data_IF_655092702880
#
_entry.id   IF_655092702880
#
_cell.length_a   1.000
_cell.length_b   1.000
_cell.length_c   1.000
_cell.angle_alpha   90.00
_cell.angle_beta   90.00
_cell.angle_gamma   90.00
#
_symmetry.space_group_name_H-M   'P 1'
#
loop_
_entity.id
_entity.type
_entity.pdbx_description
1 polymer ?
#
# COMPACT_ATOMS: atom_id res chain seq x y z
N UNK A 1 -50.35 11.02 -66.02
CA UNK A 1 -51.42 10.11 -66.06
C UNK A 1 -51.15 9.18 -64.67
N UNK A 2 -51.45 10.50 -63.70
CA UNK A 2 -51.71 9.69 -62.47
C UNK A 2 -52.78 8.84 -62.25
N UNK A 3 -52.83 7.93 -61.21
CA UNK A 3 -53.56 7.50 -60.43
C UNK A 3 -52.83 6.74 -59.28
N UNK A 4 -53.51 6.84 -58.07
CA UNK A 4 -52.88 6.47 -56.69
C UNK A 4 -53.29 4.44 -56.30
N UNK A 5 -52.99 3.68 -54.92
CA UNK A 5 -53.64 3.61 -54.68
C UNK A 5 -52.67 3.05 -53.27
N UNK A 6 -53.71 2.41 -52.22
CA UNK A 6 -52.05 2.26 -50.52
C UNK A 6 -52.56 0.79 -50.78
N UNK A 7 -51.76 0.60 -49.50
CA UNK A 7 -51.53 -0.52 -48.13
C UNK A 7 -51.84 -2.15 -48.63
N UNK A 8 -51.50 -3.15 -48.36
CA UNK A 8 -51.93 -4.09 -47.89
C UNK A 8 -50.63 -4.62 -46.69
N UNK A 9 -50.81 -5.19 -45.50
CA UNK A 9 -50.28 -5.68 -44.59
C UNK A 9 -50.06 -7.21 -44.89
N UNK A 10 -48.43 -7.88 -44.55
CA UNK A 10 -48.63 -9.01 -44.28
C UNK A 10 -47.44 -9.24 -43.29
N UNK A 11 -47.94 -9.75 -42.00
CA UNK A 11 -47.42 -10.06 -40.70
C UNK A 11 -46.27 -11.12 -41.75
N UNK A 12 -44.82 -10.95 -41.07
CA UNK A 12 -44.32 -12.61 -41.09
C UNK A 12 -43.60 -12.98 -39.24
N UNK A 13 -44.45 -14.35 -38.95
CA UNK A 13 -43.56 -14.65 -37.82
C UNK A 13 -42.19 -15.00 -38.29
N UNK A 14 -41.36 -14.54 -37.15
CA UNK A 14 -39.99 -15.09 -37.19
C UNK A 14 -39.83 -15.37 -35.86
N UNK A 15 -39.48 -16.93 -35.70
CA UNK A 15 -39.07 -17.22 -34.28
C UNK A 15 -38.35 -17.07 -34.00
N UNK A 16 -37.85 -16.08 -33.23
CA UNK A 16 -36.68 -15.65 -32.59
C UNK A 16 -36.15 -16.96 -31.42
N UNK A 17 -34.74 -18.15 -31.87
CA UNK A 17 -34.36 -18.95 -30.91
C UNK A 17 -33.47 -18.00 -29.98
N UNK A 18 -34.11 -18.10 -28.91
CA UNK A 18 -33.26 -17.76 -27.45
C UNK A 18 -32.40 -18.81 -27.55
N UNK A 19 -31.18 -18.23 -27.54
CA UNK A 19 -30.36 -18.66 -26.99
C UNK A 19 -29.93 -18.26 -25.62
N UNK A 20 -29.93 -19.33 -25.25
CA UNK A 20 -29.98 -19.19 -23.17
C UNK A 20 -28.83 -18.88 -22.95
N UNK A 21 -27.89 -18.07 -22.88
CA UNK A 21 -26.68 -17.31 -22.33
C UNK A 21 -26.84 -18.10 -20.46
N UNK A 22 -26.10 -18.96 -20.16
CA UNK A 22 -26.13 -19.68 -18.97
C UNK A 22 -25.46 -18.53 -17.91
N UNK A 23 -26.37 -18.36 -17.43
CA UNK A 23 -26.36 -17.67 -16.09
C UNK A 23 -25.10 -17.72 -15.29
N UNK A 24 -24.09 -16.82 -15.41
CA UNK A 24 -22.37 -16.57 -14.85
C UNK A 24 -22.92 -16.80 -12.78
N UNK A 25 -22.33 -17.76 -12.13
CA UNK A 25 -22.75 -17.97 -10.66
C UNK A 25 -22.81 -16.53 -10.14
N UNK A 26 -23.01 -16.59 -8.95
CA UNK A 26 -22.89 -14.82 -8.29
C UNK A 26 -21.39 -14.68 -8.19
N UNK A 27 -20.75 -13.71 -8.08
CA UNK A 27 -19.40 -13.52 -8.28
C UNK A 27 -18.89 -13.63 -6.17
N UNK A 28 -18.29 -15.01 -5.97
CA UNK A 28 -18.09 -15.30 -4.57
C UNK A 28 -17.23 -14.10 -4.72
N UNK A 29 -16.96 -13.38 -3.53
CA UNK A 29 -15.67 -13.03 -3.06
C UNK A 29 -14.52 -13.58 -2.88
N UNK A 30 -13.58 -12.96 -3.92
CA UNK A 30 -12.41 -13.31 -4.16
C UNK A 30 -11.89 -13.92 -2.77
N UNK A 31 -11.35 -15.10 -2.72
CA UNK A 31 -9.89 -15.06 -1.70
C UNK A 31 -9.40 -14.48 -0.84
N UNK A 32 -8.98 -13.69 -1.83
CA UNK A 32 -7.66 -12.59 -1.30
C UNK A 32 -8.14 -11.07 -1.62
N UNK A 33 -8.24 -10.39 -1.14
CA UNK A 33 -8.42 -8.10 -1.74
C UNK A 33 -6.54 -8.72 -2.08
N UNK A 34 -6.30 -8.12 -3.53
CA UNK A 34 -5.02 -8.05 -4.07
C UNK A 34 -4.06 -6.71 -3.03
N UNK A 35 -5.12 -5.76 -2.89
CA UNK A 35 -4.14 -4.42 -2.34
C UNK A 35 -3.97 -4.96 -0.87
N UNK A 36 -4.85 -5.15 -0.08
CA UNK A 36 -4.27 -5.99 1.26
C UNK A 36 -3.29 -7.11 1.04
N UNK A 37 -3.40 -8.36 0.51
CA UNK A 37 -2.28 -9.33 0.92
C UNK A 37 -0.82 -8.58 0.01
N UNK A 38 -0.78 -7.28 -0.86
CA UNK A 38 0.12 -6.71 -1.28
C UNK A 38 0.75 -5.95 -0.26
N UNK A 39 0.16 -5.19 0.54
CA UNK A 39 0.19 -4.64 1.43
C UNK A 39 1.28 -5.22 2.91
N UNK A 40 0.58 -6.53 3.39
CA UNK A 40 0.77 -7.50 4.29
C UNK A 40 2.17 -8.13 3.72
N UNK A 41 2.46 -8.80 2.33
CA UNK A 41 3.85 -8.75 1.71
C UNK A 41 4.93 -8.10 1.86
N UNK A 42 4.29 -7.02 1.71
CA UNK A 42 5.50 -5.42 1.55
C UNK A 42 5.96 -5.87 2.63
N UNK A 43 4.98 -5.43 3.53
CA UNK A 43 5.42 -5.70 5.26
C UNK A 43 6.24 -6.87 5.75
N UNK A 44 5.77 -8.02 5.35
CA UNK A 44 6.94 -9.32 5.68
C UNK A 44 8.06 -9.08 5.05
N UNK A 45 7.85 -8.84 3.94
CA UNK A 45 9.30 -8.67 2.83
C UNK A 45 10.50 -7.84 3.58
N UNK A 46 9.79 -6.45 3.96
CA UNK A 46 10.84 -5.70 4.59
C UNK A 46 11.17 -6.10 5.28
N UNK A 47 11.09 -6.57 6.41
CA UNK A 47 11.65 -7.18 7.67
C UNK A 47 12.05 -8.26 7.62
N UNK A 48 12.30 -8.79 6.51
CA UNK A 48 13.12 -10.55 6.22
C UNK A 48 14.02 -10.13 6.06
N UNK A 49 14.67 -9.14 5.80
CA UNK A 49 16.21 -8.55 5.51
C UNK A 49 16.68 -9.32 3.93
N UNK A 50 15.57 -9.84 2.95
CA UNK A 50 15.90 -10.27 1.95
C UNK A 50 16.34 -9.32 0.43
N UNK A 51 15.85 -7.80 0.71
CA UNK A 51 15.54 -7.16 -0.20
C UNK A 51 16.86 -6.94 -0.57
N UNK A 52 17.30 -6.54 -1.40
CA UNK A 52 18.58 -5.44 -2.13
C UNK A 52 18.51 -3.87 -1.36
N UNK A 53 18.18 -3.63 -0.01
CA UNK A 53 17.66 -2.38 0.47
C UNK A 53 18.52 -2.37 1.43
N UNK A 54 18.66 -1.64 2.12
CA UNK A 54 19.90 -1.24 3.39
C UNK A 54 18.73 -1.32 4.60
N UNK A 55 18.85 -2.50 5.69
CA UNK A 55 18.34 -2.82 6.49
C UNK A 55 17.61 -1.58 7.64
N UNK A 56 18.11 -0.20 7.36
CA UNK A 56 17.46 1.11 8.27
C UNK A 56 16.50 1.61 7.17
N UNK A 57 16.96 1.34 5.91
CA UNK A 57 16.04 2.62 5.62
C UNK A 57 14.91 1.27 4.90
N UNK A 58 14.80 0.44 5.21
CA UNK A 58 13.40 -1.04 5.27
C UNK A 58 12.73 -0.51 6.85
N UNK A 59 13.15 -0.36 7.69
CA UNK A 59 13.03 0.05 8.90
C UNK A 59 12.57 1.38 9.26
N UNK A 60 12.81 2.04 8.68
CA UNK A 60 12.20 3.57 8.20
C UNK A 60 10.84 3.12 7.90
N UNK A 61 10.63 2.52 6.22
CA UNK A 61 9.34 2.47 5.63
C UNK A 61 8.19 2.02 6.36
N UNK A 62 8.46 0.94 7.90
CA UNK A 62 7.65 0.15 8.00
C UNK A 62 7.51 1.09 10.12
N UNK A 63 8.27 2.35 9.85
CA UNK A 63 7.72 3.02 10.94
C UNK A 63 6.38 3.52 11.16
N UNK A 64 6.26 3.19 12.09
CA UNK A 64 4.46 3.79 12.60
C UNK A 64 4.26 5.76 13.18
N UNK A 65 2.80 6.21 12.43
CA UNK A 65 3.37 7.48 13.37
C UNK A 65 3.12 7.31 14.89
N UNK A 66 4.03 8.15 15.55
CA UNK A 66 3.33 8.74 17.24
C UNK A 66 2.13 8.73 17.53
N UNK A 67 2.11 7.57 18.36
CA UNK A 67 0.06 8.15 18.83
C UNK A 67 -0.77 8.58 19.28
N UNK A 68 0.07 9.54 19.80
CA UNK A 68 -0.16 11.09 20.79
C UNK A 68 -1.48 11.77 19.91
N UNK A 69 -1.64 11.79 19.08
CA UNK A 69 -2.88 12.39 18.23
C UNK A 69 -4.63 11.62 17.61
N UNK A 70 -4.26 10.13 17.49
CA UNK A 70 -4.56 9.04 16.98
C UNK A 70 -6.28 9.61 17.66
N UNK A 71 -6.49 9.58 18.66
CA UNK A 71 -8.02 10.26 19.46
C UNK A 71 -8.97 11.83 19.19
N UNK A 72 -8.31 12.40 18.72
CA UNK A 72 -8.60 13.92 18.58
C UNK A 72 -8.86 14.29 17.31
N UNK A 73 -8.67 13.27 16.05
CA UNK A 73 -9.01 13.62 14.96
C UNK A 73 -10.14 12.46 14.14
N UNK A 74 -10.92 11.77 15.11
CA UNK A 74 -11.68 10.93 14.93
C UNK A 74 -12.63 11.79 13.93
N UNK A 75 -13.00 13.28 14.17
CA UNK A 75 -14.12 13.62 13.57
C UNK A 75 -13.48 14.52 11.84
N UNK A 76 -12.24 14.44 11.78
CA UNK A 76 -11.55 14.68 10.84
C UNK A 76 -11.16 14.60 9.59
N UNK A 77 -10.82 13.17 9.53
CA UNK A 77 -10.79 11.92 8.83
C UNK A 77 -11.79 10.67 8.24
N UNK A 78 -13.03 11.57 8.43
CA UNK A 78 -13.97 11.25 8.18
C UNK A 78 -14.54 11.03 6.61
N UNK A 79 -13.06 11.16 6.01
CA UNK A 79 -12.92 11.20 4.41
C UNK A 79 -12.84 10.08 3.80
N UNK A 80 -14.36 9.28 3.67
CA UNK A 80 -14.43 8.07 3.28
C UNK A 80 -13.47 7.97 1.96
N UNK A 81 -13.33 6.69 1.52
CA UNK A 81 -12.94 6.15 0.06
C UNK A 81 -14.01 5.81 0.03
N UNK A 82 -14.79 7.39 -0.21
CA UNK A 82 -16.27 6.93 -1.37
C UNK A 82 -15.57 7.15 -2.68
N UNK A 83 -15.72 6.10 -3.48
CA UNK A 83 -15.92 6.26 -5.41
C UNK A 83 -16.47 7.20 -5.40
N UNK A 84 -15.78 8.71 -5.33
CA UNK A 84 -16.62 9.72 -6.19
C UNK A 84 -15.89 9.84 -7.70
N UNK A 85 -17.06 9.69 -8.75
CA UNK A 85 -16.78 9.57 -10.11
C UNK A 85 -15.44 10.18 -10.39
N UNK A 86 -14.75 10.82 -10.32
CA UNK A 86 -13.98 10.92 -11.05
C UNK A 86 -12.22 10.40 -11.32
N UNK A 87 -11.83 9.43 -11.64
CA UNK A 87 -10.41 8.85 -11.82
C UNK A 87 -9.16 9.52 -11.92
N UNK A 88 -9.25 9.72 -10.52
CA UNK A 88 -7.38 10.26 -10.26
C UNK A 88 -6.39 9.22 -9.93
N UNK A 89 -5.86 8.35 -11.35
CA UNK A 89 -5.21 7.66 -11.32
C UNK A 89 -3.31 8.29 -10.44
N UNK A 90 -3.75 9.07 -10.00
CA UNK A 90 -2.37 9.59 -9.72
C UNK A 90 -2.66 9.64 -8.25
N UNK A 91 -1.45 9.07 -7.05
CA UNK A 91 -1.00 9.69 -6.17
C UNK A 91 -0.42 10.67 -6.05
N UNK A 92 -0.91 12.07 -4.94
CA UNK A 92 -0.72 13.11 -4.61
C UNK A 92 -0.44 13.79 -3.03
N UNK A 93 0.00 14.58 -2.81
CA UNK A 93 0.32 15.10 -1.61
C UNK A 93 1.50 13.56 -0.40
N UNK A 94 1.76 14.58 0.47
CA UNK A 94 2.48 13.66 1.01
C UNK A 94 2.38 12.44 1.86
N UNK A 95 2.96 11.32 1.60
CA UNK A 95 2.79 10.20 1.69
C UNK A 95 2.35 9.99 3.58
N UNK A 96 1.14 8.65 3.90
CA UNK A 96 1.49 8.68 5.36
C UNK A 96 1.97 7.61 6.03
N UNK A 97 2.46 7.73 7.37
CA UNK A 97 3.34 6.31 7.99
C UNK A 97 2.09 5.37 8.06
N UNK A 98 2.61 3.76 8.22
CA UNK A 98 3.96 3.79 7.83
C UNK A 98 4.11 3.72 6.73
N UNK A 99 4.98 4.06 6.05
CA UNK A 99 5.31 4.32 4.43
C UNK A 99 4.88 2.90 3.38
N UNK A 100 5.21 2.20 3.77
CA UNK A 100 5.25 0.79 3.41
C UNK A 100 3.77 0.50 2.50
N UNK A 101 2.58 0.96 3.59
CA UNK A 101 1.08 1.06 3.00
C UNK A 101 0.72 1.99 1.74
N UNK A 102 1.77 3.04 1.92
CA UNK A 102 1.88 3.69 1.07
C UNK A 102 2.43 3.10 -0.36
N UNK A 103 3.62 2.54 -0.21
CA UNK A 103 4.17 1.94 -0.93
C UNK A 103 3.79 0.96 -1.85
N UNK A 104 2.40 0.41 -1.02
CA UNK A 104 1.84 -0.85 -1.39
C UNK A 104 0.69 -0.48 -2.12
N UNK A 105 -0.10 0.78 -2.08
CA UNK A 105 -0.64 1.39 -2.76
C UNK A 105 -0.53 1.99 -3.89
N UNK A 106 0.45 2.80 -4.38
CA UNK A 106 0.97 2.89 -5.22
C UNK A 106 1.58 1.91 -6.36
N UNK A 107 2.33 0.78 -5.99
CA UNK A 107 2.47 -0.04 -6.49
C UNK A 107 0.79 -0.84 -7.13
N UNK A 108 0.27 -1.21 -6.37
CA UNK A 108 -0.96 -1.60 -6.77
C UNK A 108 -1.41 -0.60 -7.75
N UNK A 109 -1.81 0.48 -7.93
CA UNK A 109 -1.73 1.40 -8.73
C UNK A 109 -1.31 1.20 -10.17
N UNK A 110 0.40 1.26 -9.99
CA UNK A 110 0.96 1.16 -10.93
C UNK A 110 0.90 -0.12 -11.89
N UNK A 111 0.65 -1.29 -11.45
CA UNK A 111 0.22 -2.94 -11.69
C UNK A 111 -1.26 -2.62 -12.93
N UNK A 112 -2.46 -1.82 -11.95
CA UNK A 112 -3.90 -1.93 -13.02
C UNK A 112 -3.77 -1.30 -13.69
N UNK A 113 -3.18 -0.09 -13.58
CA UNK A 113 -3.15 1.40 -14.54
C UNK A 113 -1.82 1.09 -15.68
N UNK A 114 -0.96 0.35 -15.15
CA UNK A 114 -0.03 -0.15 -16.30
C UNK A 114 0.98 1.51 -16.54
N UNK A 115 0.69 1.96 -15.37
CA UNK A 115 1.65 3.56 -15.96
C UNK A 115 1.98 3.94 -14.23
N UNK A 116 3.28 4.66 -14.19
CA UNK A 116 3.74 5.02 -13.08
C UNK A 116 2.74 6.00 -12.28
N UNK A 117 2.52 5.73 -10.99
CA UNK A 117 1.04 6.52 -10.22
C UNK A 117 1.34 7.62 -9.33
N UNK A 118 2.94 8.36 -10.12
CA UNK A 118 3.06 9.74 -9.03
C UNK A 118 2.93 10.43 -9.88
N UNK A 119 3.17 11.85 -9.94
CA UNK A 119 3.30 13.17 -10.54
C UNK A 119 4.47 13.78 -10.49
N UNK A 120 5.50 13.56 -11.02
CA UNK A 120 6.59 13.92 -11.09
C UNK A 120 7.22 15.00 -11.92
N UNK A 121 6.27 16.22 -11.91
CA UNK A 121 6.35 17.20 -12.68
C UNK A 121 7.61 18.34 -12.31
N UNK A 122 8.48 18.77 -12.96
CA UNK A 122 9.60 19.72 -12.37
C UNK A 122 9.37 20.84 -11.92
N UNK A 123 9.78 21.26 -10.43
CA UNK A 123 9.69 22.38 -10.60
C UNK A 123 10.88 23.29 -11.09
N UNK A 124 10.14 24.72 -12.13
CA UNK A 124 10.47 25.71 -12.15
C UNK A 124 12.03 26.30 -11.52
N UNK A 125 12.85 26.64 -11.82
CA UNK A 125 14.20 26.59 -11.02
C UNK A 125 14.85 25.68 -10.15
N UNK A 126 14.34 24.65 -9.41
CA UNK A 126 14.91 23.48 -9.49
C UNK A 126 15.81 22.76 -10.38
N UNK A 127 17.00 22.24 -9.79
CA UNK A 127 17.54 21.60 -11.11
C UNK A 127 17.51 20.23 -10.02
N UNK A 128 17.12 19.17 -10.81
CA UNK A 128 16.64 17.52 -10.08
C UNK A 128 17.97 16.57 -11.08
N UNK A 129 18.02 15.53 -10.49
CA UNK A 129 18.55 14.06 -11.20
C UNK A 129 17.57 13.36 -11.90
N UNK A 130 17.44 13.45 -13.08
CA UNK A 130 16.52 12.81 -13.65
C UNK A 130 16.89 11.39 -14.03
N UNK A 131 17.92 10.71 -13.72
CA UNK A 131 18.03 9.60 -13.49
C UNK A 131 16.93 8.51 -13.31
N UNK A 132 15.84 8.54 -12.89
CA UNK A 132 14.78 8.05 -12.62
C UNK A 132 14.21 7.45 -14.04
N UNK A 133 13.91 8.75 -14.76
CA UNK A 133 13.23 8.78 -15.75
C UNK A 133 13.85 8.00 -17.18
N UNK A 134 15.15 7.76 -17.17
CA UNK A 134 16.09 6.95 -17.77
C UNK A 134 15.38 5.39 -17.56
N UNK A 135 15.40 5.13 -16.28
CA UNK A 135 14.98 3.78 -15.73
C UNK A 135 13.11 3.29 -15.80
N UNK A 136 12.51 4.64 -15.88
CA UNK A 136 10.92 4.29 -15.89
C UNK A 136 10.53 3.11 -16.65
N UNK A 137 10.98 3.06 -17.86
CA UNK A 137 10.57 1.82 -18.80
C UNK A 137 10.99 0.43 -18.11
N UNK A 138 12.43 0.42 -17.76
CA UNK A 138 12.86 -0.64 -17.31
C UNK A 138 11.47 -0.85 -15.98
N UNK A 139 11.64 -0.40 -15.24
CA UNK A 139 10.83 -0.40 -13.97
C UNK A 139 9.36 -0.85 -14.38
N UNK A 140 8.58 -0.60 -15.26
CA UNK A 140 7.47 -0.35 -15.79
C UNK A 140 7.35 -1.32 -16.11
N UNK A 141 8.01 -1.90 -17.16
CA UNK A 141 8.12 -3.23 -17.58
C UNK A 141 8.19 -4.49 -16.07
N UNK A 142 8.74 -4.16 -15.39
CA UNK A 142 9.14 -5.21 -14.21
C UNK A 142 8.02 -5.14 -13.13
N UNK A 143 7.75 -3.78 -13.10
CA UNK A 143 5.92 -3.96 -11.79
C UNK A 143 4.95 -4.12 -12.93
N UNK A 144 4.89 -4.19 -14.26
CA UNK A 144 3.73 -4.74 -14.69
C UNK A 144 3.70 -6.16 -15.13
N UNK A 145 4.78 -6.96 -15.39
CA UNK A 145 4.94 -8.20 -15.62
C UNK A 145 4.65 -8.87 -14.45
N UNK A 146 5.68 -8.44 -13.22
CA UNK A 146 5.46 -9.66 -12.26
C UNK A 146 4.30 -9.17 -11.03
N UNK A 147 4.19 -8.12 -11.32
CA UNK A 147 2.80 -7.30 -10.74
C UNK A 147 1.53 -8.05 -11.31
N UNK A 148 1.20 -7.87 -12.24
CA UNK A 148 -0.19 -8.74 -12.95
C UNK A 148 -0.14 -10.30 -12.97
N UNK A 149 0.99 -10.75 -12.69
CA UNK A 149 1.21 -11.98 -12.14
C UNK A 149 1.05 -12.68 -10.99
N UNK A 150 0.89 -11.86 -10.09
CA UNK A 150 0.62 -11.31 -8.92
C UNK A 150 -0.31 -11.24 -8.60
N UNK A 151 -1.25 -10.30 -9.05
CA UNK A 151 -2.73 -9.98 -8.95
C UNK A 151 -3.55 -11.51 -9.89
N UNK A 152 -2.97 -12.36 -10.99
CA UNK A 152 -3.87 -13.35 -11.46
C UNK A 152 -3.55 -14.21 -10.26
N UNK A 153 -2.55 -14.70 -9.58
CA UNK A 153 -1.95 -15.65 -8.66
C UNK A 153 -3.15 -15.24 -7.79
N UNK A 154 -3.55 -13.99 -7.26
CA UNK A 154 -4.51 -13.83 -5.95
C UNK A 154 -5.91 -14.08 -6.33
N UNK A 155 -6.11 -13.37 -7.51
CA UNK A 155 -7.72 -13.99 -7.90
C UNK A 155 -7.92 -15.73 -8.08
N UNK A 156 -6.44 -16.29 -8.44
CA UNK A 156 -6.98 -17.37 -8.89
C UNK A 156 -6.84 -18.73 -7.30
N UNK A 157 -6.29 -17.83 -5.89
CA UNK A 157 -6.56 -18.67 -4.86
C UNK A 157 -7.78 -18.97 -4.46
N UNK A 158 -8.04 -20.45 -4.43
CA UNK A 158 -9.10 -21.44 -3.94
C UNK A 158 -9.66 -20.66 -2.07
N UNK A 159 -8.23 -20.65 -1.49
CA UNK A 159 -8.38 -20.48 0.04
C UNK A 159 -7.14 -19.65 0.72
N UNK A 160 -6.87 -18.93 1.92
CA UNK A 160 -5.39 -18.59 2.39
C UNK A 160 -5.26 -19.52 4.08
N UNK A 161 -4.68 -19.74 3.60
CA UNK A 161 -3.98 -20.89 5.36
C UNK A 161 -3.21 -19.75 5.91
N UNK A 162 -3.67 -19.77 7.00
CA UNK A 162 -2.25 -19.44 9.13
C UNK A 162 -2.05 -21.03 9.10
N UNK A 163 -0.66 -21.38 8.82
CA UNK A 163 0.15 -22.36 9.09
C UNK A 163 0.91 -21.80 10.22
N UNK A 164 1.14 -22.46 11.34
CA UNK A 164 2.03 -22.29 12.43
C UNK A 164 3.57 -22.84 12.33
N UNK A 165 4.71 -22.52 12.67
CA UNK A 165 5.37 -23.48 12.47
C UNK A 165 5.63 -24.18 13.71
N UNK A 166 6.43 -25.86 13.25
CA UNK A 166 7.26 -25.56 11.88
C UNK A 166 6.41 -26.41 11.02
N UNK A 167 4.98 -26.48 11.07
CA UNK A 167 4.70 -26.56 9.84
C UNK A 167 4.51 -25.96 8.37
N UNK A 168 4.76 -24.96 9.00
CA UNK A 168 4.60 -24.23 7.30
C UNK A 168 5.67 -23.95 6.64
N UNK A 169 6.82 -24.17 7.59
CA UNK A 169 8.27 -24.61 6.76
C UNK A 169 8.33 -26.02 6.24
N UNK A 170 7.81 -26.92 6.81
CA UNK A 170 7.59 -28.43 6.62
C UNK A 170 6.90 -28.56 5.04
N UNK A 171 5.99 -27.44 4.85
CA UNK A 171 5.03 -27.55 3.85
C UNK A 171 5.66 -26.58 2.40
N UNK A 172 6.52 -25.81 3.05
CA UNK A 172 7.17 -25.04 1.83
C UNK A 172 8.68 -25.76 1.73
N UNK A 173 8.67 -26.65 1.79
CA UNK A 173 10.02 -27.94 1.71
C UNK A 173 9.72 -29.03 1.18
N UNK A 174 8.78 -29.08 1.41
CA UNK A 174 7.68 -30.83 0.57
C UNK A 174 7.72 -31.30 1.95
N UNK A 175 8.44 -31.65 3.20
CA UNK A 175 8.32 -32.50 4.30
C UNK A 175 7.27 -33.12 4.38
N UNK A 176 6.05 -31.75 4.31
CA UNK A 176 4.62 -32.62 5.03
C UNK A 176 3.92 -32.07 3.86
N UNK A 177 3.45 -33.42 3.30
CA UNK A 177 2.44 -33.32 2.09
C UNK A 177 1.08 -33.35 2.23
N UNK A 178 0.74 -33.79 3.25
CA UNK A 178 -0.87 -33.71 3.75
C UNK A 178 -1.29 -32.47 4.82
N UNK A 179 -2.10 -31.54 4.41
CA UNK A 179 -2.49 -31.00 5.17
C UNK A 179 -4.29 -31.26 6.01
N UNK A 180 -4.12 -31.01 6.93
CA UNK A 180 -5.31 -31.76 7.96
C UNK A 180 -6.09 -30.89 8.04
N UNK A 181 -7.75 -30.72 7.92
CA UNK A 181 -8.54 -29.67 8.24
C UNK A 181 -9.80 -30.32 8.74
N UNK A 182 -10.63 -29.81 9.82
CA UNK A 182 -12.07 -30.09 10.15
C UNK A 182 -12.57 -29.66 8.64
N UNK A 183 -13.60 -30.41 8.14
CA UNK A 183 -14.08 -30.69 6.89
C UNK A 183 -15.24 -29.10 7.03
N UNK A 184 -15.12 -28.30 7.59
CA UNK A 184 -16.17 -26.86 7.31
C UNK A 184 -16.36 -26.29 5.88
N UNK A 185 -17.71 -25.65 5.38
CA UNK A 185 -17.96 -25.91 4.33
C UNK A 185 -17.03 -25.05 3.45
N UNK A 186 -15.89 -23.82 3.86
CA UNK A 186 -15.05 -23.51 2.80
C UNK A 186 -13.86 -24.25 2.16
N UNK A 187 -13.67 -25.64 3.12
CA UNK A 187 -12.73 -26.70 3.01
C UNK A 187 -13.29 -27.63 1.84
N UNK A 188 -14.89 -28.07 2.32
CA UNK A 188 -15.33 -28.87 0.94
C UNK A 188 -15.64 -28.85 -0.35
N UNK A 189 -15.20 -27.45 -0.72
CA UNK A 189 -15.08 -26.68 -2.02
C UNK A 189 -14.30 -27.29 -2.82
N UNK A 190 -12.72 -27.35 -1.85
CA UNK A 190 -11.33 -27.99 -2.58
C UNK A 190 -11.31 -28.75 -3.43
N UNK A 191 -10.87 -28.85 -4.45
CA UNK A 191 -10.66 -29.96 -5.51
C UNK A 191 -9.02 -29.74 -5.89
N UNK A 192 -8.55 -31.25 -6.56
CA UNK A 192 -7.43 -31.13 -6.84
C UNK A 192 -7.76 -30.20 -8.17
N UNK A 193 -6.10 -29.45 -8.06
CA UNK A 193 -5.62 -28.26 -9.24
C UNK A 193 -5.68 -26.73 -8.36
N UNK A 194 -6.49 -26.45 -7.39
CA UNK A 194 -6.95 -25.52 -6.44
C UNK A 194 -5.42 -25.40 -5.91
N UNK A 195 -5.48 -24.00 -6.07
CA UNK A 195 -4.06 -23.11 -5.68
C UNK A 195 -4.66 -22.85 -3.49
N UNK A 196 -3.79 -22.65 -3.52
CA UNK A 196 -3.37 -22.60 -1.60
C UNK A 196 -2.74 -21.41 -1.67
N UNK A 197 -2.93 -20.17 -0.97
CA UNK A 197 -2.26 -19.35 -0.40
C UNK A 197 -1.91 -19.90 0.71
N UNK A 198 -0.60 -19.78 1.70
CA UNK A 198 0.30 -20.35 3.05
C UNK A 198 0.72 -18.71 3.44
N UNK A 199 0.43 -18.45 4.32
CA UNK A 199 1.18 -17.41 5.15
C UNK A 199 1.65 -15.74 4.48
N UNK A 200 0.47 -15.78 3.33
CA UNK A 200 0.29 -14.79 2.39
C UNK A 200 1.85 -14.97 1.74
N UNK A 201 2.77 -15.63 1.79
CA UNK A 201 3.84 -15.67 1.37
C UNK A 201 4.05 -16.83 0.06
N UNK A 202 3.29 -18.08 0.52
CA UNK A 202 3.85 -18.99 -0.94
C UNK A 202 2.58 -19.77 -1.11
N UNK A 203 2.91 -20.54 -2.54
CA UNK A 203 1.76 -20.97 -2.88
C UNK A 203 2.02 -22.84 -2.78
N UNK A 204 0.88 -23.45 -2.12
CA UNK A 204 0.73 -24.66 -2.37
C UNK A 204 -0.67 -25.32 -3.72
N UNK A 205 -0.37 -26.10 -4.55
CA UNK A 205 -1.18 -26.79 -5.20
C UNK A 205 -1.88 -27.82 -4.70
N UNK A 206 -3.48 -28.22 -4.36
CA UNK A 206 -3.57 -29.29 -4.12
C UNK A 206 -3.58 -30.55 -4.92
N UNK A 207 -2.98 -31.75 -5.07
CA UNK A 207 -3.63 -32.96 -6.18
C UNK A 207 -5.00 -33.76 -5.75
N UNK A 208 -5.35 -33.88 -4.43
CA UNK A 208 -6.62 -34.48 -3.86
C UNK A 208 -7.03 -34.43 -2.57
N UNK A 209 -8.21 -34.26 -2.62
CA UNK A 209 -8.56 -34.24 -1.19
C UNK A 209 -9.76 -35.66 -0.83
N UNK A 210 -9.01 -36.13 0.76
CA UNK A 210 -9.99 -37.31 1.19
C UNK A 210 -10.26 -37.13 2.30
N UNK A 211 -11.29 -37.62 2.63
CA UNK A 211 -12.41 -37.34 4.02
C UNK A 211 -12.44 -38.84 4.78
N UNK A 212 -12.41 -37.92 5.95
CA UNK A 212 -12.35 -39.07 7.14
C UNK A 212 -13.16 -38.97 8.21
N UNK A 213 -13.82 -39.74 8.98
CA UNK A 213 -14.31 -39.46 10.00
C UNK A 213 -13.66 -38.95 11.28
N UNK A 214 -12.32 -39.10 11.37
CA UNK A 214 -11.56 -38.72 12.39
C UNK A 214 -10.24 -37.90 12.18
N UNK A 215 -9.79 -36.99 12.63
CA UNK A 215 -8.00 -36.96 12.82
C UNK A 215 -6.96 -38.34 12.94
N UNK A 216 -7.78 -39.19 14.21
CA UNK A 216 -7.30 -40.23 14.16
C UNK A 216 -6.94 -40.90 12.66
N UNK A 217 -8.13 -41.41 12.76
CA UNK A 217 -8.59 -42.13 11.14
C UNK A 217 -7.42 -41.59 9.51
N UNK A 218 -7.41 -40.65 10.15
CA UNK A 218 -6.82 -39.70 8.36
C UNK A 218 -5.39 -39.87 8.91
N UNK A 219 -4.93 -39.83 10.09
CA UNK A 219 -3.34 -39.94 10.40
C UNK A 219 -2.48 -41.55 9.86
N UNK A 220 -4.12 -42.53 10.44
CA UNK A 220 -3.36 -43.97 10.10
C UNK A 220 -3.28 -44.39 8.53
N UNK A 221 -4.18 -43.23 8.06
CA UNK A 221 -4.52 -43.82 6.60
C UNK A 221 -3.19 -43.23 5.71
N UNK A 222 -3.44 -41.73 5.83
CA UNK A 222 -2.24 -41.11 5.25
C UNK A 222 -0.59 -41.33 5.72
N UNK A 223 -0.50 -41.58 7.38
CA UNK A 223 0.69 -41.81 7.38
C UNK A 223 1.25 -40.49 8.16
N UNK A 224 1.76 -40.65 9.66
CA UNK A 224 1.89 -39.62 10.50
C UNK A 224 3.16 -38.85 10.12
N UNK A 225 4.06 -39.16 9.34
CA UNK A 225 5.22 -38.50 8.68
C UNK A 225 4.77 -37.53 7.57
N UNK A 226 4.05 -38.10 7.00
CA UNK A 226 3.18 -36.70 5.73
C UNK A 226 2.32 -36.13 6.24
N UNK A 227 1.50 -36.39 7.41
CA UNK A 227 0.50 -35.23 8.02
C UNK A 227 1.26 -34.32 8.78
N UNK A 228 2.01 -35.06 10.22
CA UNK A 228 2.82 -33.86 11.15
C UNK A 228 4.12 -35.00 11.10
N UNK A 229 4.96 -34.24 10.41
CA UNK A 229 6.69 -34.38 10.67
C UNK A 229 7.20 -33.91 11.98
N UNK A 230 8.18 -35.31 11.76
CA UNK A 230 8.45 -34.89 13.36
C UNK A 230 7.61 -35.29 15.07
N UNK A 231 6.72 -35.77 14.57
CA UNK A 231 5.79 -35.74 15.77
C UNK A 231 5.93 -38.02 15.93
N UNK A 232 5.74 -38.15 17.36
CA UNK A 232 6.57 -39.60 17.54
C UNK A 232 5.21 -40.35 17.87
N UNK A 233 3.67 -40.14 17.90
CA UNK A 233 3.07 -40.87 17.29
C UNK A 233 1.63 -40.41 17.17
N UNK A 234 0.44 -41.45 16.99
CA UNK A 234 -0.53 -41.10 16.68
C UNK A 234 -1.78 -40.19 17.11
N UNK A 235 -1.30 -40.53 18.75
CA UNK A 235 -1.82 -40.09 19.59
C UNK A 235 -1.56 -38.52 20.45
N UNK A 236 0.44 -38.43 20.10
CA UNK A 236 0.70 -36.96 19.95
C UNK A 236 0.38 -36.01 18.87
N UNK A 237 -0.21 -36.34 17.69
CA UNK A 237 -0.51 -35.83 16.62
C UNK A 237 -1.82 -35.71 17.10
N UNK A 238 -2.80 -36.50 17.09
CA UNK A 238 -4.00 -35.92 17.34
C UNK A 238 -4.29 -34.90 18.53
N UNK A 239 -3.58 -34.51 19.41
CA UNK A 239 -3.40 -33.36 20.83
C UNK A 239 -3.08 -32.28 19.60
N UNK A 240 -2.02 -32.61 18.45
CA UNK A 240 -1.49 -31.15 17.87
C UNK A 240 -3.01 -31.05 17.20
N UNK A 241 -4.27 -31.80 17.07
CA UNK A 241 -5.38 -30.88 16.33
C UNK A 241 -5.95 -30.02 17.42
N UNK A 242 -6.16 -30.84 18.45
CA UNK A 242 -6.64 -30.55 19.67
C UNK A 242 -6.62 -29.03 19.84
N UNK A 243 -5.34 -28.58 19.89
CA UNK A 243 -5.28 -26.90 19.83
C UNK A 243 -5.90 -26.59 19.45
N UNK A 244 -6.45 -27.05 17.97
CA UNK A 244 -7.42 -25.84 17.09
C UNK A 244 -8.53 -26.51 16.70
N UNK A 245 -8.95 -28.11 17.21
CA UNK A 245 -10.59 -28.34 16.68
C UNK A 245 -10.87 -29.22 17.89
N UNK A 246 -12.40 -28.71 18.67
CA UNK A 246 -12.92 -29.52 19.53
C UNK A 246 -13.50 -30.99 18.72
N UNK A 247 -13.23 -31.69 19.95
CA UNK A 247 -14.05 -33.24 19.19
C UNK A 247 -15.58 -33.27 18.86
N UNK A 248 -16.44 -32.55 19.51
CA UNK A 248 -17.78 -32.18 19.30
C UNK A 248 -17.57 -31.84 17.58
N UNK A 249 -16.33 -31.05 17.37
CA UNK A 249 -16.40 -30.06 15.63
C UNK A 249 -15.86 -31.12 15.17
N UNK A 250 -14.95 -31.87 15.08
CA UNK A 250 -14.58 -32.85 14.32
C UNK A 250 -15.87 -33.90 14.00
N UNK A 251 -16.52 -34.38 15.22
CA UNK A 251 -17.87 -35.32 14.80
C UNK A 251 -18.69 -34.73 14.51
N UNK A 252 -19.16 -33.61 14.18
CA UNK A 252 -19.96 -32.68 13.35
C UNK A 252 -19.50 -32.84 11.82
N UNK A 253 -18.36 -32.72 11.14
CA UNK A 253 -18.13 -32.17 9.82
C UNK A 253 -16.88 -32.98 9.56
N UNK A 254 -16.49 -34.20 10.35
CA UNK A 254 -15.12 -35.16 9.97
C UNK A 254 -13.99 -34.12 9.42
N UNK A 255 -13.61 -34.59 9.14
CA UNK A 255 -11.82 -34.34 8.59
C UNK A 255 -11.68 -34.11 6.97
N UNK A 256 -10.87 -33.54 6.27
CA UNK A 256 -10.07 -33.39 5.17
C UNK A 256 -8.42 -33.76 5.53
N UNK A 257 -7.75 -34.83 4.79
CA UNK A 257 -6.68 -35.10 4.40
C UNK A 257 -6.61 -34.33 2.79
N UNK A 258 -6.02 -33.05 2.93
CA UNK A 258 -5.45 -32.02 1.41
C UNK A 258 -4.11 -32.46 1.39
N UNK A 259 -4.09 -33.50 0.02
CA UNK A 259 -2.84 -33.40 -0.58
C UNK A 259 -2.24 -32.32 -1.13
N UNK A 260 -1.00 -32.31 -1.04
CA UNK A 260 -0.50 -30.54 -1.68
C UNK A 260 0.62 -30.92 -1.87
N UNK A 261 1.25 -29.95 -3.11
CA UNK A 261 2.77 -30.14 -3.56
C UNK A 261 3.40 -28.93 -4.08
N UNK A 262 4.02 -28.02 -4.31
CA UNK A 262 4.94 -26.85 -4.75
C UNK A 262 4.57 -26.92 -6.37
N UNK A 263 3.71 -25.84 -6.40
CA UNK A 263 3.13 -25.75 -7.96
C UNK A 263 4.79 -24.76 -8.76
N UNK A 264 4.23 -24.88 -10.58
CA UNK A 264 5.44 -24.52 -11.09
C UNK A 264 5.48 -22.61 -11.54
N UNK A 265 4.19 -22.37 -11.20
CA UNK A 265 4.47 -21.14 -10.64
C UNK A 265 5.27 -20.67 -9.76
N UNK A 266 5.68 -19.30 -9.60
CA UNK A 266 6.23 -18.71 -8.93
C UNK A 266 6.04 -18.55 -7.53
N UNK A 267 6.37 -18.05 -6.05
CA UNK A 267 5.87 -17.56 -5.37
C UNK A 267 5.39 -16.45 -4.77
N UNK A 268 3.98 -15.72 -4.56
CA UNK A 268 3.62 -14.15 -4.45
C UNK A 268 5.19 -13.24 -4.00
N UNK A 269 5.71 -14.07 -2.75
CA UNK A 269 6.96 -13.33 -1.98
C UNK A 269 8.51 -13.05 -2.85
N UNK A 270 8.34 -14.44 -3.94
CA UNK A 270 9.67 -14.13 -5.15
C UNK A 270 9.07 -13.11 -6.13
N UNK A 271 7.93 -12.58 -6.43
CA UNK A 271 7.88 -11.56 -7.57
C UNK A 271 7.72 -10.44 -7.00
N UNK A 272 7.20 -10.05 -5.82
CA UNK A 272 7.13 -8.76 -4.89
C UNK A 272 8.41 -8.41 -4.67
N UNK A 273 9.45 -9.41 -4.33
CA UNK A 273 10.94 -9.20 -4.33
C UNK A 273 11.46 -9.00 -5.31
N UNK A 274 10.82 -9.32 -6.63
CA UNK A 274 11.46 -9.05 -7.43
C UNK A 274 11.61 -8.03 -8.26
N UNK A 275 9.89 -7.50 -7.97
CA UNK A 275 9.77 -5.68 -8.04
C UNK A 275 10.23 -4.65 -7.15
N UNK A 276 10.24 -4.89 -5.68
CA UNK A 276 11.31 -4.09 -4.74
C UNK A 276 12.61 -4.44 -5.61
N UNK A 277 13.50 -4.89 -5.45
CA UNK A 277 14.99 -4.77 -6.08
C UNK A 277 15.23 -4.68 -7.30
N UNK A 278 14.21 -4.58 -8.07
CA UNK A 278 14.28 -4.05 -9.64
C UNK A 278 14.72 -2.28 -9.30
N UNK A 279 13.43 -2.20 -8.72
CA UNK A 279 13.23 -1.02 -8.28
C UNK A 279 14.54 -0.30 -7.09
N UNK A 280 14.82 -0.83 -6.52
CA UNK A 280 15.41 -0.28 -5.69
C UNK A 280 15.60 0.74 -4.55
N UNK A 281 16.63 1.29 -3.87
CA UNK A 281 16.30 3.15 -3.51
C UNK A 281 15.81 3.90 -4.28
N UNK A 282 15.97 3.81 -5.17
CA UNK A 282 15.66 5.17 -6.59
C UNK A 282 14.10 5.28 -6.43
N UNK A 283 14.26 3.20 -7.25
CA UNK A 283 12.68 3.19 -7.24
C UNK A 283 11.83 3.68 -6.59
N UNK A 284 11.77 3.01 -4.95
CA UNK A 284 10.89 3.32 -4.04
C UNK A 284 10.98 4.50 -3.86
N UNK A 285 11.98 5.53 -3.52
CA UNK A 285 12.08 6.94 -3.11
C UNK A 285 11.21 7.86 -4.18
N UNK A 286 11.17 7.35 -5.40
CA UNK A 286 10.10 8.04 -6.50
C UNK A 286 8.84 7.67 -6.29
N UNK A 287 8.47 6.40 -5.97
CA UNK A 287 7.05 6.07 -5.24
C UNK A 287 6.55 6.96 -4.00
N UNK A 288 7.75 7.06 -3.39
CA UNK A 288 6.91 7.70 -2.25
C UNK A 288 7.05 9.46 -2.54
N UNK A 289 7.37 9.59 -3.98
CA UNK A 289 7.11 11.21 -4.12
C UNK A 289 8.39 11.75 -3.82
N UNK A 290 9.79 11.34 -3.31
CA UNK A 290 10.91 12.20 -3.28
C UNK A 290 11.32 12.15 -4.39
N UNK A 291 12.18 13.23 -4.35
CA UNK A 291 13.44 13.97 -5.79
C UNK A 291 14.61 13.78 -5.18
N UNK A 292 15.54 13.84 -6.28
CA UNK A 292 16.74 13.96 -5.88
C UNK A 292 17.60 15.40 -6.29
N UNK A 293 18.19 16.20 -5.88
CA UNK A 293 19.21 16.84 -6.41
C UNK A 293 20.20 17.00 -5.44
N UNK A 294 21.48 17.50 -6.37
CA UNK A 294 22.52 17.67 -5.41
C UNK A 294 22.65 17.66 -3.73
N UNK A 295 23.48 17.03 -3.11
CA UNK A 295 22.84 17.29 -1.72
C UNK A 295 21.81 16.34 -0.69
N UNK A 296 21.07 15.73 -1.79
CA UNK A 296 20.14 14.62 -1.48
C UNK A 296 20.94 13.46 -0.32
N UNK A 297 20.03 13.10 0.85
CA UNK A 297 20.37 11.96 1.49
C UNK A 297 19.64 11.04 0.98
N UNK A 298 19.77 10.23 0.32
CA UNK A 298 19.22 9.00 -0.59
C UNK A 298 18.37 7.76 0.61
N UNK A 299 19.41 8.24 1.55
CA UNK A 299 18.71 6.97 2.50
C UNK A 299 18.00 7.64 3.63
N UNK A 300 17.24 8.69 3.39
CA UNK A 300 16.58 9.24 4.59
C UNK A 300 14.79 9.05 3.77
N UNK A 301 14.20 8.89 4.68
CA UNK A 301 12.59 9.17 4.41
C UNK A 301 12.19 10.45 4.93
N UNK A 302 10.45 10.29 4.55
CA UNK A 302 10.26 11.87 4.90
C UNK A 302 9.60 11.12 6.66
N UNK A 303 9.89 12.53 7.75
CA UNK A 303 9.28 12.30 9.05
C UNK A 303 7.63 12.02 8.74
N UNK A 304 7.50 11.24 10.13
CA UNK A 304 5.80 11.28 10.19
C UNK A 304 5.13 12.72 10.06
N UNK A 305 3.87 12.53 9.20
CA UNK A 305 2.72 14.23 8.76
C UNK A 305 3.03 14.63 10.21
N UNK A 306 2.22 13.71 11.55
CA UNK A 306 1.99 14.24 12.49
C UNK A 306 3.65 14.97 13.63
N UNK A 307 4.95 14.28 13.39
CA UNK A 307 5.86 15.09 13.83
C UNK A 307 6.09 16.46 13.52
N UNK A 308 5.74 16.89 11.78
CA UNK A 308 5.88 17.77 10.99
C UNK A 308 4.69 19.24 11.66
N UNK A 309 3.49 18.75 11.79
CA UNK A 309 2.28 19.54 12.32
C UNK A 309 2.95 19.79 13.41
N UNK A 310 3.22 18.64 14.76
CA UNK A 310 3.67 19.23 15.76
C UNK A 310 4.72 20.28 16.12
N UNK A 311 6.16 20.08 15.31
CA UNK A 311 6.70 20.87 15.38
C UNK A 311 6.23 22.02 14.82
N UNK A 312 5.25 22.23 14.04
CA UNK A 312 4.89 23.95 13.29
C UNK A 312 4.01 24.43 14.17
N UNK A 313 3.18 23.91 14.75
CA UNK A 313 2.12 24.11 15.72
C UNK A 313 2.76 24.55 17.22
N UNK A 314 3.66 24.41 17.37
CA UNK A 314 4.65 24.07 18.87
C UNK A 314 4.54 25.98 19.25
N UNK A 315 4.59 26.06 20.56
CA UNK A 315 4.34 28.04 20.76
C UNK A 315 5.75 28.33 20.32
N UNK A 316 5.52 29.67 19.35
CA UNK A 316 6.96 30.37 19.21
C UNK A 316 7.63 30.81 20.49
N UNK A 317 6.87 31.25 21.81
CA UNK A 317 7.67 31.50 22.68
C UNK A 317 7.24 31.15 24.28
N UNK A 318 7.17 29.80 24.71
CA UNK A 318 6.39 28.86 25.10
C UNK A 318 6.48 29.35 26.81
N UNK A 319 8.05 30.45 27.07
CA UNK A 319 7.63 30.99 28.41
C UNK A 319 7.51 32.25 29.00
N UNK A 320 6.64 32.58 27.55
CA UNK A 320 6.04 34.50 27.64
C UNK A 320 4.61 33.72 28.07
N UNK A 321 4.01 34.49 29.27
CA UNK A 321 2.76 34.09 29.41
C UNK A 321 1.81 34.92 28.77
N UNK A 322 0.87 34.17 28.21
CA UNK A 322 -0.41 34.64 27.36
C UNK A 322 0.01 35.31 25.96
N UNK A 323 1.41 34.53 25.36
CA UNK A 323 1.62 33.96 23.84
C UNK A 323 0.79 32.85 23.20
N UNK A 324 0.36 32.86 22.81
CA UNK A 324 -0.42 31.71 22.20
C UNK A 324 0.51 31.79 20.70
N UNK A 325 0.61 32.47 20.04
CA UNK A 325 1.23 32.48 18.94
C UNK A 325 1.85 31.21 18.15
N UNK A 326 1.70 30.25 17.38
CA UNK A 326 2.27 29.42 17.03
C UNK A 326 3.75 29.80 15.89
N UNK A 327 4.74 28.53 16.37
CA UNK A 327 6.04 28.71 15.34
C UNK A 327 5.56 29.40 13.50
N UNK A 328 4.26 27.95 13.34
CA UNK A 328 3.80 28.04 12.20
C UNK A 328 3.39 29.42 11.85
N UNK A 329 2.23 30.25 12.79
CA UNK A 329 1.29 31.54 12.43
C UNK A 329 2.84 32.89 12.60
N UNK A 330 4.08 32.00 13.62
CA UNK A 330 4.77 33.69 13.26
C UNK A 330 5.65 33.87 11.65
N UNK A 331 6.19 32.09 11.05
CA UNK A 331 6.46 31.87 10.17
C UNK A 331 5.71 33.14 8.91
N UNK A 332 4.15 32.78 8.92
CA UNK A 332 3.21 32.84 8.12
C UNK A 332 3.32 34.62 8.00
N UNK A 333 3.67 35.05 9.09
CA UNK A 333 3.35 36.30 9.02
C UNK A 333 4.40 37.28 8.71
N UNK A 334 5.64 36.64 8.24
CA UNK A 334 6.67 36.75 7.37
C UNK A 334 6.68 36.82 6.37
N UNK A 335 6.27 35.67 5.84
CA UNK A 335 5.84 35.36 4.32
C UNK A 335 4.76 36.26 3.95
N UNK A 336 3.83 36.57 4.24
CA UNK A 336 2.80 37.05 3.62
C UNK A 336 3.02 38.76 2.77
N UNK A 337 4.03 39.64 3.59
CA UNK A 337 4.23 40.79 2.87
C UNK A 337 5.64 40.58 2.06
N UNK A 338 6.45 39.32 1.57
CA UNK A 338 6.96 39.09 0.47
C UNK A 338 6.52 39.11 -0.91
N UNK A 339 4.50 38.18 -0.76
CA UNK A 339 4.16 37.35 -2.12
C UNK A 339 3.70 38.20 -2.50
N UNK A 340 3.98 39.05 -3.65
CA UNK A 340 3.14 40.26 -4.64
C UNK A 340 2.24 40.12 -4.78
N UNK A 341 1.50 38.64 -5.60
CA UNK A 341 0.99 37.98 -5.65
C UNK A 341 -0.45 37.47 -4.96
N UNK A 342 -0.17 37.55 -3.36
CA UNK A 342 -1.29 37.49 -2.46
C UNK A 342 -1.65 35.79 -2.02
N UNK A 343 -0.11 34.58 -2.69
CA UNK A 343 -0.77 33.60 -2.53
C UNK A 343 -0.56 33.12 -1.20
N UNK A 344 0.11 33.26 -0.47
CA UNK A 344 -0.08 33.14 1.50
C UNK A 344 -1.33 33.75 2.48
N UNK A 345 -1.57 34.40 0.92
CA UNK A 345 -3.52 35.19 1.99
C UNK A 345 -3.05 36.54 2.30
N UNK A 346 -4.06 36.40 3.15
CA UNK A 346 -3.84 37.71 4.73
C UNK A 346 -3.77 37.40 5.70
N UNK A 347 -2.60 37.60 6.83
CA UNK A 347 -3.01 37.18 8.18
C UNK A 347 -2.97 38.73 9.50
N UNK A 348 -4.28 38.93 9.10
CA UNK A 348 -4.64 39.53 10.26
C UNK A 348 -5.56 38.82 11.58
N UNK A 349 -5.94 39.77 12.30
CA UNK A 349 -6.80 39.68 13.78
C UNK A 349 -5.76 38.59 15.07
N UNK A 350 -6.66 38.13 15.71
CA UNK A 350 -6.22 37.46 17.02
C UNK A 350 -5.34 36.57 16.80
N UNK A 351 -4.42 36.09 17.79
CA UNK A 351 -3.13 35.15 17.46
C UNK A 351 -3.98 33.51 17.26
N UNK A 352 -4.69 33.33 17.78
CA UNK A 352 -5.76 31.87 17.58
C UNK A 352 -6.60 32.30 16.03
N UNK A 353 -6.79 33.26 15.65
CA UNK A 353 -7.31 33.24 13.60
C UNK A 353 -6.30 33.21 13.27
N UNK A 354 -4.98 33.40 13.67
CA UNK A 354 -3.55 33.44 13.01
C UNK A 354 -2.56 32.34 12.82
N UNK A 355 -3.33 31.58 13.61
CA UNK A 355 -2.66 29.98 14.00
C UNK A 355 -3.63 29.25 13.37
N UNK A 356 -4.85 29.32 13.07
CA UNK A 356 -6.02 28.63 12.32
C UNK A 356 -5.51 29.28 10.33
N UNK A 357 -5.02 29.57 10.18
CA UNK A 357 -5.36 30.57 9.24
C UNK A 357 -3.90 29.46 8.57
N UNK A 358 -2.46 29.59 9.65
CA UNK A 358 -1.34 29.06 9.04
C UNK A 358 -1.07 27.32 9.00
N UNK A 359 -2.14 26.96 10.24
CA UNK A 359 -2.74 25.47 10.24
C UNK A 359 -2.73 24.98 8.49
N UNK A 360 -4.53 25.59 8.14
CA UNK A 360 -4.89 25.45 6.81
C UNK A 360 -4.05 25.67 5.78
N UNK A 361 -3.32 26.67 5.83
CA UNK A 361 -2.03 26.94 4.86
C UNK A 361 -1.20 25.52 4.79
N UNK A 362 -0.26 25.00 6.14
CA UNK A 362 0.38 24.11 6.05
C UNK A 362 -0.37 22.69 5.56
N UNK A 363 -1.93 22.63 5.95
CA UNK A 363 -2.51 21.38 5.34
C UNK A 363 -2.38 21.58 3.94
N UNK A 364 -3.08 22.59 2.96
CA UNK A 364 -2.76 22.80 1.51
C UNK A 364 -1.41 22.39 1.32
N UNK A 365 -0.27 22.99 1.58
CA UNK A 365 0.69 22.67 1.40
C UNK A 365 0.93 21.08 1.32
N UNK A 366 0.63 20.50 2.26
CA UNK A 366 0.80 18.51 2.69
C UNK A 366 -0.27 18.09 2.00
N UNK A 367 -1.56 18.66 1.21
CA UNK A 367 -1.98 17.77 0.47
C UNK A 367 -1.98 17.94 -0.75
N UNK A 368 -1.64 18.91 -1.33
CA UNK A 368 -0.98 19.38 -2.72
C UNK A 368 0.75 19.17 -3.14
N UNK A 369 1.59 18.31 -2.13
CA UNK A 369 2.88 18.33 -2.14
C UNK A 369 2.65 17.80 -3.45
N UNK A 370 3.80 18.03 -4.63
CA UNK A 370 4.35 17.26 -5.71
C UNK A 370 5.73 17.49 -5.68
N UNK A 371 6.69 17.86 -4.86
CA UNK A 371 7.58 17.32 -4.97
C UNK A 371 8.07 17.90 -3.22
N UNK A 372 9.26 16.52 -2.64
CA UNK A 372 9.67 16.66 -1.78
C UNK A 372 11.18 16.14 -1.83
N UNK A 373 12.07 16.83 -0.72
CA UNK A 373 13.69 16.08 -0.84
C UNK A 373 14.03 16.21 0.54
N UNK A 374 14.88 15.34 0.95
CA UNK A 374 15.54 15.61 2.20
C UNK A 374 17.28 15.63 1.63
N UNK A 375 17.91 17.06 1.61
CA UNK A 375 19.00 17.27 1.77
C UNK A 375 19.70 18.25 1.97
N UNK A 376 21.23 17.92 2.15
CA UNK A 376 21.84 18.33 3.16
C UNK A 376 22.09 20.40 3.16
N UNK A 377 21.98 21.10 3.39
CA UNK A 377 22.37 22.61 2.94
C UNK A 377 21.96 24.02 4.37
N UNK A 378 23.45 24.09 5.11
CA UNK A 378 24.58 23.11 5.07
C UNK A 378 24.04 22.20 6.17
N UNK A 379 22.97 21.83 7.18
CA UNK A 379 22.50 20.84 7.12
C UNK A 379 21.48 20.46 6.79
N UNK A 380 20.87 19.19 7.29
CA UNK A 380 20.00 17.94 6.52
C UNK A 380 18.98 18.76 6.96
N UNK A 381 18.03 18.99 5.88
CA UNK A 381 16.48 19.72 5.86
C UNK A 381 15.70 18.58 5.11
N UNK A 382 14.28 18.55 5.67
CA UNK A 382 13.11 17.80 4.88
C UNK A 382 12.37 18.97 4.17
N UNK A 383 12.21 19.04 2.90
CA UNK A 383 11.32 20.14 2.34
C UNK A 383 10.41 19.74 1.47
N UNK A 384 8.82 20.26 1.40
CA UNK A 384 8.02 20.04 0.27
C UNK A 384 7.51 21.36 -0.48
N UNK A 385 7.50 21.24 -1.93
CA UNK A 385 6.93 22.26 -2.39
C UNK A 385 5.36 21.57 -3.31
N UNK A 386 4.73 22.77 -3.40
CA UNK A 386 3.47 22.57 -4.42
C UNK A 386 3.94 22.76 -5.76
N UNK A 387 2.85 22.99 -7.01
CA UNK A 387 3.62 22.90 -8.87
C UNK A 387 3.59 24.57 -8.63
N UNK A 388 3.55 25.29 -7.50
CA UNK A 388 3.85 27.12 -8.39
C UNK A 388 5.17 27.25 -7.62
N UNK A 389 5.64 26.18 -6.68
CA UNK A 389 7.07 26.37 -6.21
C UNK A 389 6.77 26.80 -4.57
N UNK A 390 6.01 27.26 -4.22
CA UNK A 390 5.39 27.36 -2.26
C UNK A 390 5.64 26.15 -1.98
N UNK A 391 6.14 26.32 -0.76
CA UNK A 391 6.58 25.03 0.25
C UNK A 391 7.24 25.33 1.54
N UNK A 392 7.44 24.48 2.26
CA UNK A 392 7.67 24.59 3.68
C UNK A 392 8.96 23.61 4.02
N UNK A 393 9.76 23.51 4.92
CA UNK A 393 10.77 23.03 5.61
C UNK A 393 11.37 23.04 6.73
N UNK A 394 11.53 21.70 7.17
CA UNK A 394 12.09 21.31 8.64
C UNK A 394 13.28 21.07 8.59
N UNK A 395 13.90 20.55 9.89
CA UNK A 395 15.01 19.87 10.25
C UNK A 395 14.58 18.19 9.37
N UNK A 396 16.16 17.39 8.76
CA UNK A 396 15.14 16.50 8.07
C UNK A 396 14.78 14.94 9.07
N UNK A 397 14.67 15.67 10.28
CA UNK A 397 14.27 14.54 11.52
C UNK A 397 13.04 15.20 11.35
N UNK A 398 12.15 16.55 10.88
CA UNK A 398 10.59 16.99 11.38
C UNK A 398 10.88 17.15 13.25
N UNK A 399 11.70 17.86 13.63
CA UNK A 399 12.00 17.85 14.64
C UNK A 399 11.42 19.25 14.98
N UNK A 400 12.05 20.24 13.90
CA UNK A 400 11.80 21.69 14.03
C UNK A 400 11.50 21.92 12.64
N UNK A 401 10.06 23.09 12.59
CA UNK A 401 9.92 23.95 11.27
C UNK A 401 10.63 25.04 11.25
N UNK A 402 11.12 25.26 10.18
CA UNK A 402 12.73 25.97 9.70
C UNK A 402 12.19 27.33 8.91
N UNK A 403 11.08 27.09 8.12
CA UNK A 403 10.56 28.02 7.73
C UNK A 403 9.08 28.09 6.01
N UNK A 404 8.53 28.80 5.78
CA UNK A 404 7.73 28.57 4.59
C UNK A 404 9.02 28.67 3.45
N UNK A 405 8.71 28.40 1.77
CA UNK A 405 9.27 29.02 1.00
C UNK A 405 8.96 29.25 -0.18
N UNK A 406 8.95 30.56 -0.81
CA UNK A 406 9.16 30.90 -1.82
C UNK A 406 9.37 30.13 -2.97
N UNK A 407 8.91 30.33 -4.10
CA UNK A 407 9.42 29.79 -5.70
C UNK A 407 10.59 30.19 -5.92
N UNK A 408 11.57 28.94 -6.14
CA UNK A 408 13.00 29.13 -6.86
C UNK A 408 12.64 30.73 -7.59
N UNK A 409 14.29 31.73 -7.51
CA UNK A 409 14.33 32.33 -7.94
C UNK A 409 15.72 32.83 -7.93
N UNK A 410 16.31 32.99 -9.60
CA UNK A 410 17.29 33.97 -9.56
C UNK A 410 18.30 34.72 -8.45
N UNK A 411 18.85 34.66 -7.91
CA UNK A 411 19.45 35.55 -6.85
C UNK A 411 18.22 35.98 -6.10
N UNK A 412 17.45 34.94 -5.46
CA UNK A 412 16.57 35.36 -5.07
C UNK A 412 17.26 35.72 -3.28
N UNK A 413 18.13 34.89 -2.84
CA UNK A 413 18.75 35.59 -1.68
C UNK A 413 19.11 37.03 -1.54
N UNK A 414 19.40 37.80 -2.56
CA UNK A 414 20.39 38.99 -2.89
C UNK A 414 18.58 39.92 -3.04
N UNK A 415 17.41 39.64 -3.46
CA UNK A 415 16.11 39.97 -3.43
C UNK A 415 15.15 39.91 -2.51
N UNK A 416 15.88 39.23 -1.14
CA UNK A 416 15.28 39.00 0.10
C UNK A 416 13.86 38.02 0.08
N UNK A 417 14.01 37.25 -1.10
CA UNK A 417 12.72 36.24 -1.41
C UNK A 417 11.57 37.24 -2.14
N UNK A 418 11.55 38.46 -2.15
CA UNK A 418 10.54 39.38 -2.82
C UNK A 418 10.13 39.18 -4.23
N UNK A 419 8.96 38.85 -4.43
CA UNK A 419 8.30 38.43 -5.64
C UNK A 419 6.87 39.41 -5.96
#
# INVERSE_FOLDING_TARGET
MDTAAALDSCSHDSADLQVAIPDSPPHSTPACDPLQCLTSLCHSLLRSGSLNLPPHFCQGLLQHQSPNLAEQGKEALGGGFAADGTEDTIVEGLPVHPLYVHLALALHRWICERRFPRNLAPIAGINEDEFWKSMLDAWTETVVTQGSALIELWQGIAIQLDVQEPYSSLLKDGFKTVEGRCATDSYRSLRGGDLILVNESFLLQIKEVHWYPTFRSMIEVEGLLKVLPGVDSISEGVKVYRKFYTEAKEQAHGVLGVHVVRPAQKDPVDLLAGILNALGMDGVRALLGLRTTIGTVKEALPPPKSLLVDSFSALQNPDVAGCRITVGARALAKHVPRSLDGWWGSITGTEAEKNKLAESTLHRLMMHTVWMNIHLAPIPLFEIRVADGYGARWLADGSQFRGFLEPPMEEGYMKKWRH
#
